data_IF_386707680554
#
_entry.id   IF_386707680554
#
_cell.length_a   1.000
_cell.length_b   1.000
_cell.length_c   1.000
_cell.angle_alpha   90.00
_cell.angle_beta   90.00
_cell.angle_gamma   90.00
#
_symmetry.space_group_name_H-M   'P 1'
#
loop_
_entity.id
_entity.type
_entity.pdbx_description
1 polymer ?
#
# COMPACT_ATOMS: atom_id res chain seq x y z
N UNK A 1 7.26 -2.64 -17.78
CA UNK A 1 8.09 -1.93 -16.09
C UNK A 1 8.05 -0.62 -15.64
N UNK A 2 8.83 -0.15 -16.51
CA UNK A 2 9.64 1.00 -16.33
C UNK A 2 8.64 2.07 -16.62
N UNK A 3 7.71 1.98 -17.36
CA UNK A 3 6.25 3.40 -17.77
C UNK A 3 5.15 2.91 -16.54
N UNK A 4 4.88 1.76 -16.44
CA UNK A 4 4.19 1.51 -15.39
C UNK A 4 4.13 1.38 -13.85
N UNK A 5 5.46 1.57 -13.46
CA UNK A 5 6.23 1.91 -11.87
C UNK A 5 5.66 3.44 -11.50
N UNK A 6 5.85 4.53 -11.92
CA UNK A 6 5.37 5.47 -11.76
C UNK A 6 3.74 5.51 -11.06
N UNK A 7 2.88 5.30 -11.68
CA UNK A 7 1.73 5.17 -12.12
C UNK A 7 1.15 4.67 -11.12
N UNK A 8 2.24 3.27 -10.81
CA UNK A 8 0.88 2.52 -9.92
C UNK A 8 1.73 2.66 -8.68
N UNK A 9 2.82 3.38 -8.16
CA UNK A 9 3.07 4.32 -7.36
C UNK A 9 1.79 5.57 -6.88
N UNK A 10 1.72 6.32 -7.74
CA UNK A 10 0.35 6.95 -7.87
C UNK A 10 -0.69 6.93 -6.98
N UNK A 11 -1.17 5.43 -7.70
CA UNK A 11 -2.21 4.66 -7.01
C UNK A 11 -1.86 3.97 -5.89
N UNK A 12 -0.60 3.30 -5.50
CA UNK A 12 -0.36 3.23 -4.16
C UNK A 12 -0.69 4.30 -2.99
N UNK A 13 -0.21 5.44 -3.48
CA UNK A 13 -0.11 7.20 -2.31
C UNK A 13 -1.71 7.20 -2.36
N UNK A 14 -2.67 6.98 -3.30
CA UNK A 14 -3.96 7.41 -2.61
C UNK A 14 -4.46 7.23 -1.70
N UNK A 15 -4.94 8.76 -1.12
CA UNK A 15 -5.25 8.45 0.40
C UNK A 15 -6.59 8.74 0.10
N UNK A 16 -7.37 8.73 -0.78
CA UNK A 16 -8.58 9.11 -0.96
C UNK A 16 -9.82 8.10 -0.03
N UNK A 17 -10.58 8.98 0.90
CA UNK A 17 -11.77 8.26 1.44
C UNK A 17 -12.99 7.98 1.11
N UNK A 18 -13.89 6.97 1.44
CA UNK A 18 -15.14 6.78 0.65
C UNK A 18 -15.76 7.55 1.51
N UNK A 19 -16.93 7.79 0.90
CA UNK A 19 -18.35 8.17 1.64
C UNK A 19 -18.68 7.74 2.96
N UNK A 20 -18.81 8.53 4.20
CA UNK A 20 -19.24 7.78 4.90
C UNK A 20 -20.66 6.94 4.87
N UNK A 21 -21.28 7.49 3.85
CA UNK A 21 -22.86 7.00 3.81
C UNK A 21 -22.98 5.96 3.21
N UNK A 22 -21.40 4.73 2.07
CA UNK A 22 -21.23 3.57 2.04
C UNK A 22 -20.54 2.97 2.60
N UNK A 23 -20.58 3.37 3.84
CA UNK A 23 -19.18 2.58 5.00
C UNK A 23 -19.79 1.50 5.47
N UNK A 24 -19.95 -0.05 5.54
CA UNK A 24 -20.39 -0.78 6.14
C UNK A 24 -20.64 -0.39 7.87
N UNK A 25 -21.34 -1.20 8.93
CA UNK A 25 -21.52 -0.45 10.06
C UNK A 25 -20.60 -1.25 10.89
N UNK A 26 -20.53 -0.50 12.10
CA UNK A 26 -18.79 -1.01 12.54
C UNK A 26 -19.57 -2.68 13.39
N UNK A 27 -18.50 -3.44 13.53
CA UNK A 27 -18.88 -4.49 14.30
C UNK A 27 -19.82 -4.06 15.88
N UNK A 28 -20.10 -4.69 16.53
CA UNK A 28 -19.99 -4.19 18.23
C UNK A 28 -18.98 -4.28 18.53
N UNK A 29 -18.90 -3.61 19.33
CA UNK A 29 -17.05 -3.92 20.42
C UNK A 29 -15.79 -3.35 19.00
N UNK A 30 -16.16 -3.00 18.09
CA UNK A 30 -15.01 -2.52 17.29
C UNK A 30 -14.21 -1.49 18.35
N UNK A 31 -12.42 -1.81 18.47
CA UNK A 31 -11.63 -0.97 19.02
C UNK A 31 -11.68 1.22 18.65
N UNK A 32 -12.25 1.24 17.71
CA UNK A 32 -12.32 2.13 16.72
C UNK A 32 -13.44 2.88 16.45
N UNK A 33 -13.80 4.00 15.82
CA UNK A 33 -14.94 5.00 15.90
C UNK A 33 -15.37 4.95 13.82
N UNK A 34 -15.91 5.13 13.72
CA UNK A 34 -15.99 5.42 12.19
C UNK A 34 -15.35 5.76 11.39
N UNK A 35 -15.11 7.31 12.29
CA UNK A 35 -13.83 8.30 11.39
C UNK A 35 -12.56 7.58 11.06
N UNK A 36 -12.18 6.49 11.96
CA UNK A 36 -10.72 5.54 12.04
C UNK A 36 -11.04 4.40 11.44
N UNK A 37 -12.13 3.68 11.05
CA UNK A 37 -12.46 3.05 9.87
C UNK A 37 -12.57 3.34 8.68
N UNK A 38 -13.36 4.89 8.74
CA UNK A 38 -13.21 5.02 7.30
C UNK A 38 -11.61 5.56 6.18
N UNK A 39 -10.57 5.94 7.27
CA UNK A 39 -9.32 6.11 6.77
C UNK A 39 -8.45 4.52 6.69
N UNK A 40 -9.42 3.88 7.69
CA UNK A 40 -8.39 2.09 7.16
C UNK A 40 -8.67 1.73 5.62
N UNK A 41 -10.03 2.83 5.19
CA UNK A 41 -10.39 2.05 3.38
C UNK A 41 -9.25 2.89 2.81
N UNK A 42 -8.62 3.95 3.12
CA UNK A 42 -7.32 4.42 2.13
C UNK A 42 -6.74 3.10 1.44
N UNK A 43 -6.03 3.46 0.58
CA UNK A 43 -5.09 2.49 -0.13
C UNK A 43 -3.33 2.75 0.78
N UNK A 44 -3.30 3.98 0.69
CA UNK A 44 -2.14 4.37 1.44
C UNK A 44 -2.82 5.36 3.12
N UNK A 45 -2.88 4.25 3.73
CA UNK A 45 -3.77 4.61 5.02
C UNK A 45 -2.59 5.64 6.29
N UNK A 46 -3.88 6.56 7.00
CA UNK A 46 -3.48 7.47 7.68
C UNK A 46 -4.21 7.72 8.86
N UNK A 47 -3.33 7.18 9.72
CA UNK A 47 -4.07 7.59 11.30
C UNK A 47 -4.07 8.31 12.14
N UNK A 48 -4.27 8.75 13.46
CA UNK A 48 -3.59 9.57 13.87
C UNK A 48 -1.97 8.85 14.67
N UNK A 49 -2.26 7.48 14.98
CA UNK A 49 -1.45 6.71 15.39
C UNK A 49 -1.15 5.34 14.96
N UNK A 50 -1.61 4.98 13.97
CA UNK A 50 -0.98 3.91 12.91
C UNK A 50 -1.10 5.07 11.53
N UNK A 51 -0.28 4.29 10.20
CA UNK A 51 -0.26 4.32 8.95
C UNK A 51 0.40 3.16 8.09
N UNK A 52 0.54 3.96 7.34
CA UNK A 52 1.52 2.74 5.54
C UNK A 52 2.52 2.42 5.91
N UNK A 53 3.76 1.62 6.72
CA UNK A 53 4.52 1.70 7.28
C UNK A 53 5.88 1.52 6.41
N UNK A 54 5.02 0.79 4.95
CA UNK A 54 5.37 0.18 3.71
C UNK A 54 5.29 -0.72 2.57
N UNK A 55 5.40 0.02 1.64
CA UNK A 55 4.86 -0.06 0.14
C UNK A 55 5.61 -1.02 -1.00
N UNK A 56 4.84 -2.23 -1.97
CA UNK A 56 5.86 -2.85 -2.38
C UNK A 56 4.98 -2.63 -3.60
N UNK A 57 5.78 -3.04 -4.62
CA UNK A 57 5.02 -3.73 -6.27
C UNK A 57 5.95 -4.50 -6.40
N UNK A 58 5.41 -5.75 -7.36
CA UNK A 58 6.27 -7.04 -7.28
C UNK A 58 5.72 -7.08 -9.09
N UNK A 59 6.66 -7.15 -9.73
CA UNK A 59 5.93 -7.91 -11.12
C UNK A 59 6.54 -9.41 -11.56
N UNK A 60 4.79 -10.37 -11.74
CA UNK A 60 5.19 -11.47 -11.58
C UNK A 60 5.45 -12.41 -12.31
N UNK A 61 5.67 -13.15 -12.92
CA UNK A 61 5.70 -14.23 -14.00
C UNK A 61 5.63 -15.45 -13.24
N UNK A 62 5.38 -16.81 -13.94
CA UNK A 62 4.95 -17.73 -13.64
C UNK A 62 6.20 -18.31 -12.97
N UNK A 63 6.37 -18.50 -11.73
CA UNK A 63 7.26 -19.00 -10.57
C UNK A 63 8.13 -17.99 -10.32
N UNK A 64 8.53 -16.79 -10.85
CA UNK A 64 9.41 -15.76 -10.68
C UNK A 64 8.98 -14.35 -10.09
N UNK A 65 9.71 -13.79 -9.48
CA UNK A 65 9.84 -12.06 -9.54
C UNK A 65 10.92 -11.32 -10.09
N UNK A 66 9.87 -10.71 -10.99
CA UNK A 66 11.03 -10.22 -12.30
C UNK A 66 11.25 -9.24 -11.96
N UNK A 67 10.98 -8.22 -11.07
CA UNK A 67 10.60 -7.12 -10.40
C UNK A 67 10.16 -6.70 -9.44
N UNK A 68 11.20 -6.74 -8.26
CA UNK A 68 10.77 -5.79 -6.93
C UNK A 68 10.86 -4.94 -6.37
N UNK A 69 9.91 -3.69 -6.06
CA UNK A 69 10.36 -2.45 -5.63
C UNK A 69 9.77 -2.19 -4.05
N UNK A 70 10.76 -1.63 -3.37
CA UNK A 70 10.01 -1.43 -2.02
C UNK A 70 10.32 -0.34 -1.61
N UNK A 71 9.52 0.61 -0.92
CA UNK A 71 9.49 1.59 -0.03
C UNK A 71 9.39 1.48 1.62
N UNK A 72 10.52 1.92 2.45
CA UNK A 72 10.33 2.32 3.95
C UNK A 72 9.54 3.39 4.19
N UNK A 73 8.23 3.35 3.81
CA UNK A 73 7.01 4.20 4.56
C UNK A 73 6.50 4.43 3.51
N UNK A 74 5.55 5.52 3.37
CA UNK A 74 4.25 6.06 2.34
C UNK A 74 4.62 5.85 0.96
N UNK A 75 4.14 5.16 0.32
CA UNK A 75 4.52 5.24 -1.06
C UNK A 75 4.48 6.83 -1.89
N UNK A 76 3.88 7.94 -1.21
CA UNK A 76 3.76 9.03 -1.34
C UNK A 76 4.63 9.86 -1.08
N UNK A 77 5.15 9.58 0.14
CA UNK A 77 6.29 10.85 1.23
C UNK A 77 7.66 9.88 0.63
N UNK A 78 8.07 8.44 0.47
CA UNK A 78 9.05 7.80 0.25
C UNK A 78 9.56 7.34 -1.42
N UNK A 79 10.84 7.10 -1.13
CA UNK A 79 11.29 6.24 -2.41
C UNK A 79 11.56 5.29 -2.80
N UNK A 80 11.13 4.19 -3.80
CA UNK A 80 10.76 2.93 -3.63
C UNK A 80 12.22 2.50 -4.59
N UNK A 81 13.54 1.74 -3.87
CA UNK A 81 14.32 0.58 -4.26
C UNK A 81 14.16 -0.90 -5.02
N UNK A 82 14.95 -0.86 -5.63
CA UNK A 82 15.18 -1.99 -6.59
C UNK A 82 15.67 -3.26 -5.57
N UNK A 83 14.91 -3.57 -5.06
CA UNK A 83 15.36 -5.00 -4.09
C UNK A 83 15.25 -6.24 -4.54
N UNK A 84 14.92 -6.85 -5.80
CA UNK A 84 14.79 -7.87 -7.02
C UNK A 84 15.30 -8.96 -6.24
N UNK A 85 16.96 -8.03 -6.60
CA UNK A 85 18.30 -9.03 -5.66
C UNK A 85 18.00 -10.22 -4.78
N UNK A 86 16.95 -9.92 -3.77
CA UNK A 86 17.58 -10.33 -2.89
C UNK A 86 16.46 -11.91 -2.85
N UNK A 87 15.58 -11.89 -3.71
CA UNK A 87 14.23 -13.52 -4.47
C UNK A 87 15.27 -13.75 -5.36
N UNK A 88 16.84 -13.53 -5.80
CA UNK A 88 17.47 -14.14 -6.85
C UNK A 88 18.54 -15.33 -6.07
N UNK A 89 18.33 -15.81 -4.97
CA UNK A 89 19.23 -16.28 -4.03
C UNK A 89 19.51 -18.28 -4.96
N UNK A 90 20.86 -18.25 -5.18
CA UNK A 90 20.90 -19.77 -5.94
C UNK A 90 20.55 -19.73 -7.37
N UNK A 91 20.25 -18.66 -8.18
CA UNK A 91 20.32 -18.73 -9.70
C UNK A 91 22.31 -18.49 -10.03
#
# INVERSE_FOLDING_TARGET
WLRMKPQLIEVLGDRSLPDPAVLPALPPHASFDAEVARRLQAICVKTPVYGTVSATLAALSPRRVEQYAFCDGPPDEGEFEDVTHLLRIGE
#
